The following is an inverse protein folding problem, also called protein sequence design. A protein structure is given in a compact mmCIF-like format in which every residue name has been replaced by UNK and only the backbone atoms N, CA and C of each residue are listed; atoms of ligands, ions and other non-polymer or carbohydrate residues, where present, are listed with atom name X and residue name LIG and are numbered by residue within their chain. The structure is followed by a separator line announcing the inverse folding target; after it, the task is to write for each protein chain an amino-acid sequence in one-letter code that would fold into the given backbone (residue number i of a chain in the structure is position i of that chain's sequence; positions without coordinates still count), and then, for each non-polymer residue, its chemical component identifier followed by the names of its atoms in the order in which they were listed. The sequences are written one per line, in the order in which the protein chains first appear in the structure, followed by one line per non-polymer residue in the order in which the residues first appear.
data_IF_886352413604
#
_entry.id   IF_886352413604
#
_cell.length_a   1.000
_cell.length_b   1.000
_cell.length_c   1.000
_cell.angle_alpha   90.00
_cell.angle_beta   90.00
_cell.angle_gamma   90.00
#
_symmetry.space_group_name_H-M   'P 1'
#
loop_
_entity.id
_entity.type
_entity.pdbx_description
1 polymer ?
#
# COMPACT_ATOMS: atom_id res chain seq x y z
N UNK A 1 20.42 1.81 6.21
CA UNK A 1 19.97 3.28 6.81
C UNK A 1 18.33 2.49 5.93
N UNK A 2 17.35 2.32 7.47
CA UNK A 2 16.08 2.39 7.18
C UNK A 2 15.62 3.91 6.41
N UNK A 3 15.01 4.56 5.14
CA UNK A 3 14.22 5.61 5.13
C UNK A 3 13.06 5.20 5.93
N UNK A 4 13.30 6.25 7.10
CA UNK A 4 11.94 6.09 7.85
C UNK A 4 11.03 7.29 7.18
N UNK A 5 10.06 6.46 6.60
CA UNK A 5 9.05 7.21 6.49
C UNK A 5 8.53 8.27 7.60
N UNK A 6 8.86 9.46 7.57
CA UNK A 6 8.32 10.50 8.26
C UNK A 6 6.72 9.99 8.70
N UNK A 7 6.53 8.97 10.18
CA UNK A 7 5.12 9.48 10.06
C UNK A 7 4.38 9.84 11.22
N UNK A 8 4.30 11.72 10.51
CA UNK A 8 3.75 12.37 11.36
C UNK A 8 2.85 13.61 11.12
N UNK A 9 1.96 14.11 11.17
CA UNK A 9 0.58 15.13 10.68
C UNK A 9 -0.39 13.87 10.70
N UNK A 10 -0.87 13.57 9.64
CA UNK A 10 -2.61 12.97 9.38
C UNK A 10 -2.07 11.23 10.22
N UNK A 11 -1.41 10.90 9.57
CA UNK A 11 -0.89 9.44 10.73
C UNK A 11 -0.98 9.37 12.13
N UNK A 12 -0.29 10.54 12.60
CA UNK A 12 -0.15 10.09 14.12
C UNK A 12 -1.80 11.02 14.79
N UNK A 13 -2.51 11.29 13.74
CA UNK A 13 -4.08 11.78 14.19
C UNK A 13 -4.72 10.81 13.92
N UNK A 14 -4.90 9.76 13.09
CA UNK A 14 -4.98 8.35 13.06
C UNK A 14 -5.27 7.60 13.90
N UNK A 15 -3.98 7.71 14.62
CA UNK A 15 -3.55 6.99 15.71
C UNK A 15 -4.24 7.01 16.55
N UNK A 16 -4.52 8.50 17.01
CA UNK A 16 -5.45 9.24 18.19
C UNK A 16 -6.62 8.96 18.11
N UNK A 17 -7.05 8.85 16.50
CA UNK A 17 -8.85 8.30 16.38
C UNK A 17 -8.90 7.34 16.69
N UNK A 18 -8.33 6.23 16.02
CA UNK A 18 -7.94 4.74 16.87
C UNK A 18 -8.02 4.67 17.95
N UNK A 19 -7.34 5.18 19.02
CA UNK A 19 -7.32 4.79 20.44
C UNK A 19 -8.59 5.60 20.50
N UNK A 20 -9.40 6.81 20.35
CA UNK A 20 -10.96 7.38 21.20
C UNK A 20 -11.44 7.53 20.14
N UNK A 21 -11.93 6.96 19.16
CA UNK A 21 -13.12 7.55 18.24
C UNK A 21 -14.25 8.61 18.34
N UNK A 22 -14.77 8.13 19.75
CA UNK A 22 -15.76 8.84 20.18
C UNK A 22 -15.36 10.64 20.21
N UNK A 23 -13.87 10.71 21.04
CA UNK A 23 -13.34 11.97 21.34
C UNK A 23 -13.41 13.15 20.08
N UNK A 24 -13.36 12.57 18.72
CA UNK A 24 -12.59 12.74 17.36
C UNK A 24 -13.25 12.58 16.53
N UNK A 25 -14.15 12.24 16.22
CA UNK A 25 -15.17 11.92 15.22
C UNK A 25 -16.36 11.28 15.59
N UNK A 26 -16.54 11.77 16.87
CA UNK A 26 -17.85 11.35 17.69
C UNK A 26 -18.46 9.75 17.80
N UNK A 27 -17.93 8.96 16.71
CA UNK A 27 -18.41 7.39 17.38
C UNK A 27 -17.51 6.65 16.41
N UNK A 28 -17.29 5.28 16.38
CA UNK A 28 -16.21 4.58 15.31
C UNK A 28 -17.39 4.01 14.32
N UNK A 29 -16.91 5.37 13.46
CA UNK A 29 -17.22 5.15 11.80
C UNK A 29 -16.50 5.43 10.91
N UNK A 30 -16.43 4.42 9.92
CA UNK A 30 -15.49 4.79 8.76
C UNK A 30 -16.05 5.56 7.77
N UNK A 31 -17.54 6.17 7.60
CA UNK A 31 -18.07 7.36 7.08
C UNK A 31 -17.47 8.75 7.43
N UNK A 32 -17.73 8.50 8.80
CA UNK A 32 -17.11 9.65 9.50
C UNK A 32 -15.64 10.04 9.47
N UNK A 33 -14.77 8.81 9.99
CA UNK A 33 -13.23 8.95 9.96
C UNK A 33 -13.17 9.59 7.99
N UNK A 34 -13.68 8.99 7.05
CA UNK A 34 -12.99 9.19 5.35
C UNK A 34 -13.58 10.68 5.52
N UNK A 35 -15.20 11.43 6.49
CA UNK A 35 -15.22 13.18 6.18
C UNK A 35 -14.41 13.65 7.41
N UNK A 36 -13.60 13.23 8.25
CA UNK A 36 -12.63 13.52 8.93
C UNK A 36 -11.77 14.24 7.82
N UNK A 37 -10.63 12.85 7.83
CA UNK A 37 -9.61 12.84 6.61
C UNK A 37 -10.06 14.06 5.53
N UNK A 38 -10.91 14.34 5.02
CA UNK A 38 -11.33 15.30 3.32
C UNK A 38 -10.63 16.36 4.73
N UNK A 39 -11.77 16.81 5.48
CA UNK A 39 -11.42 18.01 6.29
C UNK A 39 -10.06 18.69 6.49
N UNK A 40 -9.77 17.44 7.44
CA UNK A 40 -8.09 17.80 7.46
C UNK A 40 -7.49 18.03 6.42
N UNK A 41 -7.34 17.52 4.78
CA UNK A 41 -6.97 17.50 3.76
C UNK A 41 -7.21 19.07 3.32
N UNK A 42 -8.54 19.33 3.11
CA UNK A 42 -9.06 20.62 2.95
C UNK A 42 -8.74 21.91 3.60
N UNK A 43 -8.71 21.81 4.91
CA UNK A 43 -8.29 22.92 6.01
C UNK A 43 -6.68 22.75 6.10
N UNK A 44 -5.62 21.86 5.61
CA UNK A 44 -4.17 21.98 5.49
C UNK A 44 -3.79 22.83 4.34
N UNK A 45 -4.92 22.82 2.73
CA UNK A 45 -4.51 23.13 1.98
C UNK A 45 -4.91 24.88 1.72
N UNK A 46 -6.07 25.11 3.02
CA UNK A 46 -6.46 26.36 2.90
C UNK A 46 -5.45 27.47 4.04
N UNK A 47 -4.63 26.40 4.67
CA UNK A 47 -3.47 26.83 5.19
C UNK A 47 -2.33 27.08 4.95
N UNK A 48 -2.20 26.79 3.55
CA UNK A 48 -0.92 26.12 2.97
C UNK A 48 -0.07 25.69 3.69
N UNK A 49 -0.33 24.80 4.17
CA UNK A 49 0.58 23.74 4.82
C UNK A 49 0.97 22.12 4.01
N UNK A 50 2.16 22.48 3.49
CA UNK A 50 2.90 21.32 3.11
C UNK A 50 2.38 19.73 3.60
N UNK A 51 1.56 19.05 2.28
CA UNK A 51 1.87 17.46 2.78
C UNK A 51 3.37 16.92 3.18
N UNK A 52 3.31 15.96 3.95
CA UNK A 52 4.40 15.05 4.60
C UNK A 52 4.26 13.63 3.24
N UNK A 53 5.59 13.32 2.97
CA UNK A 53 5.33 12.35 2.05
C UNK A 53 4.49 11.02 2.30
N UNK A 54 4.68 10.79 3.48
CA UNK A 54 3.40 9.98 3.99
C UNK A 54 1.96 10.10 3.53
N UNK A 55 1.94 11.50 4.01
CA UNK A 55 0.47 12.19 3.65
C UNK A 55 -0.34 11.61 2.28
N UNK A 56 1.08 12.26 1.27
CA UNK A 56 0.75 12.03 -0.21
C UNK A 56 0.85 10.54 -0.67
N UNK A 57 1.76 9.55 -0.29
CA UNK A 57 1.76 8.40 -0.31
C UNK A 57 0.39 7.61 -0.18
N UNK A 58 -0.21 8.02 1.07
CA UNK A 58 -1.65 7.64 1.30
C UNK A 58 -2.71 8.40 0.66
N UNK A 59 -2.80 9.43 0.03
CA UNK A 59 -3.48 10.12 -0.64
C UNK A 59 -4.00 9.41 -2.34
N UNK A 60 -2.90 9.21 -2.70
CA UNK A 60 -2.56 8.54 -4.31
C UNK A 60 -2.77 7.16 -4.41
N UNK A 61 -2.32 6.52 -3.41
CA UNK A 61 -2.14 5.27 -3.69
C UNK A 61 -3.15 4.00 -2.95
N UNK A 62 -3.52 4.40 -1.77
CA UNK A 62 -4.55 3.73 -0.91
C UNK A 62 -5.69 3.29 -1.42
N UNK A 63 -6.35 4.14 -2.23
CA UNK A 63 -7.57 3.50 -2.69
C UNK A 63 -7.21 2.82 -3.73
N UNK A 64 -6.38 3.19 -4.84
CA UNK A 64 -5.89 2.38 -5.55
C UNK A 64 -5.72 0.59 -5.17
N UNK A 65 -4.95 1.19 -4.19
CA UNK A 65 -4.78 -0.30 -3.27
C UNK A 65 -5.37 -1.48 -3.09
N UNK A 66 -6.79 -0.01 -2.37
CA UNK A 66 -7.57 -1.02 -1.81
C UNK A 66 -9.03 -1.47 -2.70
N UNK A 67 -8.88 -0.87 -3.75
CA UNK A 67 -9.38 -1.24 -5.53
C UNK A 67 -8.61 -2.46 -5.70
N UNK A 68 -7.50 -2.52 -6.19
CA UNK A 68 -6.94 -3.86 -6.47
C UNK A 68 -7.13 -5.16 -5.39
N UNK A 69 -6.90 -4.86 -4.21
CA UNK A 69 -7.31 -5.89 -3.09
C UNK A 69 -8.28 -6.94 -2.94
N UNK A 70 -9.45 -5.79 -3.50
CA UNK A 70 -11.12 -6.24 -3.50
C UNK A 70 -11.58 -6.30 -4.88
N UNK A 71 -10.58 -6.77 -5.69
CA UNK A 71 -10.69 -6.65 -7.01
C UNK A 71 -11.86 -5.87 -7.24
N UNK A 72 -12.14 -4.37 -7.56
CA UNK A 72 -13.42 -3.54 -7.64
C UNK A 72 -12.86 -2.22 -8.87
N UNK A 73 -13.73 -2.10 -9.41
CA UNK A 73 -13.63 -0.98 -10.62
C UNK A 73 -14.79 0.43 -9.95
N UNK A 74 -14.51 0.97 -9.19
CA UNK A 74 -15.47 1.96 -8.45
C UNK A 74 -14.92 3.06 -8.48
N UNK A 75 -15.41 4.63 -8.88
CA UNK A 75 -14.99 5.48 -8.09
C UNK A 75 -15.81 5.83 -6.55
N UNK A 76 -16.21 5.07 -6.27
CA UNK A 76 -16.61 5.05 -4.92
C UNK A 76 -15.45 5.46 -3.38
N UNK A 77 -15.71 6.19 -2.65
CA UNK A 77 -14.64 6.35 -1.91
C UNK A 77 -14.10 4.97 -0.65
N UNK A 78 -13.07 4.86 -0.66
CA UNK A 78 -12.20 3.91 -0.01
C UNK A 78 -13.46 3.70 1.45
N UNK A 79 -13.90 4.46 1.99
CA UNK A 79 -14.80 3.71 3.11
C UNK A 79 -16.21 3.25 2.75
N UNK A 80 -16.60 3.51 1.52
CA UNK A 80 -17.59 2.98 1.01
C UNK A 80 -17.40 1.66 0.34
N UNK A 81 -15.83 1.32 -0.44
CA UNK A 81 -15.71 0.35 -0.92
C UNK A 81 -15.19 -0.70 0.61
N UNK A 82 -14.72 -0.52 1.58
CA UNK A 82 -15.01 -0.94 3.07
C UNK A 82 -16.13 -1.32 3.23
N UNK A 83 -17.00 -0.25 3.33
CA UNK A 83 -18.50 -0.73 4.00
C UNK A 83 -19.24 -1.62 2.75
N UNK A 84 -18.88 -2.39 1.82
CA UNK A 84 -18.93 -3.52 1.09
C UNK A 84 -19.07 -4.90 1.48
N UNK A 85 -17.82 -4.69 2.29
CA UNK A 85 -17.59 -5.38 2.90
C UNK A 85 -17.73 -5.72 4.97
N UNK A 86 -18.53 -4.78 5.29
CA UNK A 86 -18.38 -5.07 6.77
C UNK A 86 -20.19 -4.88 7.18
N UNK A 87 -20.80 -5.56 7.59
CA UNK A 87 -21.99 -5.49 8.69
C UNK A 87 -22.53 -3.88 8.64
N UNK A 88 -21.58 -3.36 9.70
CA UNK A 88 -21.82 -1.70 10.07
C UNK A 88 -20.51 -1.00 9.80
N UNK A 89 -20.93 0.09 10.50
CA UNK A 89 -19.72 1.15 10.52
C UNK A 89 -18.90 1.05 11.51
N UNK A 90 -18.80 0.58 12.49
CA UNK A 90 -18.04 0.16 13.67
C UNK A 90 -17.12 -1.05 13.23
N UNK A 91 -17.35 -1.85 12.24
CA UNK A 91 -16.29 -2.81 11.27
C UNK A 91 -15.86 -2.36 10.26
N UNK A 92 -16.33 -1.50 9.96
CA UNK A 92 -15.97 -0.58 8.64
C UNK A 92 -14.50 0.06 9.39
N UNK A 93 -14.85 0.98 10.57
CA UNK A 93 -13.53 1.38 11.13
C UNK A 93 -12.58 0.61 11.71
N UNK A 94 -12.87 -0.23 12.44
CA UNK A 94 -12.18 -1.65 12.59
C UNK A 94 -11.60 -1.93 11.30
N UNK A 95 -11.96 -1.73 10.32
CA UNK A 95 -11.07 -2.71 8.85
C UNK A 95 -10.50 -1.62 8.36
N UNK A 96 -10.97 -0.68 8.12
CA UNK A 96 -10.12 0.53 7.80
C UNK A 96 -8.76 0.26 8.68
N UNK A 97 -8.10 0.26 9.65
CA UNK A 97 -7.05 0.76 10.45
C UNK A 97 -6.29 -0.65 9.95
N UNK A 98 -7.49 -1.74 10.04
CA UNK A 98 -6.23 -3.44 9.52
C UNK A 98 -5.94 -3.34 7.98
N UNK A 99 -6.80 -2.46 7.31
CA UNK A 99 -6.24 -2.35 6.13
C UNK A 99 -5.06 -1.24 5.68
N UNK A 100 -4.91 -0.45 6.98
CA UNK A 100 -3.94 0.95 7.04
C UNK A 100 -3.02 -0.15 6.85
N UNK A 101 -2.43 -0.69 7.92
CA UNK A 101 -1.59 -1.65 8.87
C UNK A 101 -0.79 -2.77 7.45
N UNK A 102 -1.76 -3.54 6.93
CA UNK A 102 -1.42 -4.31 5.58
C UNK A 102 -1.05 -3.03 4.63
N UNK A 103 -1.38 -1.81 4.07
CA UNK A 103 -1.25 -1.08 2.83
C UNK A 103 0.35 -0.90 3.68
N UNK A 104 0.42 -0.37 4.50
CA UNK A 104 1.91 0.04 5.36
C UNK A 104 3.34 -0.89 4.97
N UNK A 105 2.82 -2.31 5.51
CA UNK A 105 3.40 -3.40 5.51
C UNK A 105 3.65 -4.26 4.17
N UNK A 106 3.12 -3.33 2.73
CA UNK A 106 3.39 -3.57 1.72
C UNK A 106 5.22 -3.10 1.20
N UNK A 107 5.21 -2.14 1.50
CA UNK A 107 6.63 -1.79 1.31
C UNK A 107 7.78 -2.62 2.20
N UNK A 108 7.45 -3.07 2.80
CA UNK A 108 8.63 -4.77 3.55
C UNK A 108 8.41 -5.96 2.75
N UNK A 109 7.45 -6.15 2.06
CA UNK A 109 6.77 -7.42 0.93
C UNK A 109 7.81 -7.05 0.11
N UNK A 110 8.00 -6.01 -0.52
CA UNK A 110 8.96 -5.66 -2.05
C UNK A 110 10.46 -5.65 -1.48
N UNK A 111 11.09 -5.66 -0.29
CA UNK A 111 12.39 -5.63 -0.14
C UNK A 111 12.45 -7.21 0.26
N UNK A 112 11.63 -8.19 0.80
CA UNK A 112 12.00 -9.88 0.39
C UNK A 112 11.85 -10.57 -0.49
N UNK A 113 11.08 -9.83 -1.89
CA UNK A 113 10.87 -9.65 -3.49
C UNK A 113 11.88 -9.00 -4.26
N UNK A 114 12.81 -8.14 -3.42
CA UNK A 114 13.66 -7.76 -4.10
C UNK A 114 14.81 -9.13 -4.46
N UNK A 115 14.18 -9.56 -5.37
CA UNK A 115 15.23 -10.76 -6.13
C UNK A 115 16.48 -10.77 -6.20
N UNK A 116 17.45 -11.25 -4.87
CA UNK A 116 18.93 -11.35 -5.51
C UNK A 116 19.43 -11.51 -6.76
N UNK A 117 19.92 -9.79 -6.81
CA UNK A 117 20.02 -9.78 -8.38
C UNK A 117 21.26 -11.04 -8.71
N UNK A 118 21.94 -11.27 -7.51
CA UNK A 118 23.31 -12.12 -8.12
C UNK A 118 22.69 -13.36 -8.52
N UNK A 119 21.44 -13.71 -7.83
CA UNK A 119 20.92 -15.42 -8.08
C UNK A 119 20.34 -15.08 -9.23
N UNK A 120 19.62 -14.16 -9.93
CA UNK A 120 19.07 -13.89 -11.08
C UNK A 120 20.46 -13.81 -12.28
N UNK A 121 21.21 -13.20 -12.22
CA UNK A 121 23.03 -13.39 -12.62
C UNK A 121 23.08 -14.46 -12.67
N UNK A 122 23.32 -15.62 -12.21
CA UNK A 122 24.12 -16.69 -11.64
C UNK A 122 22.96 -17.82 -12.24
N UNK A 123 21.64 -17.75 -12.43
CA UNK A 123 20.90 -18.17 -13.09
C UNK A 123 21.05 -17.96 -14.73
N UNK A 124 20.90 -16.91 -15.05
CA UNK A 124 21.31 -16.20 -16.13
C UNK A 124 22.86 -16.26 -17.16
N UNK A 125 24.15 -16.90 -15.96
CA UNK A 125 24.87 -17.09 -16.71
C UNK A 125 24.79 -18.83 -17.05
N UNK A 126 24.31 -19.91 -15.86
CA UNK A 126 24.02 -21.10 -15.95
C UNK A 126 23.24 -21.39 -17.05
N UNK A 127 22.20 -20.82 -17.99
CA UNK A 127 21.50 -21.02 -19.29
C UNK A 127 22.18 -20.68 -20.20
N UNK A 128 23.18 -19.53 -20.36
CA UNK A 128 23.93 -19.50 -21.30
C UNK A 128 25.41 -20.27 -21.68
N UNK A 129 25.84 -20.82 -20.55
CA UNK A 129 26.29 -21.82 -20.55
C UNK A 129 25.97 -23.17 -21.11
N UNK A 130 24.99 -23.32 -20.63
CA UNK A 130 24.54 -24.86 -21.57
C UNK A 130 23.99 -24.20 -22.87
N UNK A 131 23.23 -23.47 -23.26
CA UNK A 131 22.76 -23.60 -24.81
C UNK A 131 24.51 -23.32 -25.58
N UNK A 132 25.71 -22.97 -24.73
CA UNK A 132 26.67 -23.19 -25.86
C UNK A 132 27.36 -24.27 -25.77
N UNK A 133 27.21 -25.00 -24.71
CA UNK A 133 27.26 -26.43 -24.97
C UNK A 133 26.19 -27.59 -25.81
N UNK A 134 25.30 -27.04 -25.55
CA UNK A 134 24.27 -27.44 -26.57
C UNK A 134 24.42 -27.31 -28.11
N UNK A 135 24.87 -25.86 -28.60
CA UNK A 135 25.08 -25.29 -29.64
C UNK A 135 26.51 -26.14 -30.33
N UNK A 136 27.53 -26.38 -29.21
CA UNK A 136 28.37 -27.34 -30.10
C UNK A 136 28.53 -28.74 -30.11
N UNK A 137 27.63 -29.54 -29.61
CA UNK A 137 27.26 -30.60 -29.37
C UNK A 137 26.22 -30.65 -31.21
N UNK A 138 25.70 -30.08 -31.33
CA UNK A 138 25.27 -29.86 -32.19
C UNK A 138 25.48 -29.79 -33.82
N UNK A 139 26.75 -28.95 -33.59
CA UNK A 139 27.37 -29.09 -34.78
C UNK A 139 28.66 -29.89 -35.37
N UNK A 140 28.64 -30.84 -33.79
CA UNK A 140 29.69 -32.26 -34.10
C UNK A 140 28.68 -33.63 -34.73
N UNK A 141 27.62 -33.56 -34.95
CA UNK A 141 26.89 -34.75 -35.42
C UNK A 141 26.27 -33.81 -36.94
N UNK A 142 26.72 -33.01 -37.90
CA UNK A 142 26.95 -32.51 -39.02
C UNK A 142 27.67 -32.58 -39.76
N UNK A 143 28.85 -33.84 -39.77
CA UNK A 143 29.93 -34.09 -40.75
C UNK A 143 29.38 -35.76 -41.10
#
# INVERSE_FOLDING_TARGET
MTIGFNMSGLYEVLQKIKAKPGMYIGSASVSDLFMFVVGYEFARGELEIESTEWEDNFHENFQPWLQQKYHVSTSNSWAKIIMLYCVNEKEGFDSFFKLLDEFLARGNNLKSHKVDKNIVNATQIAFRGLNDEISKLQQEDSV
#
